data_IF_222749265827
#
_entry.id   IF_222749265827
#
_cell.length_a   1.000
_cell.length_b   1.000
_cell.length_c   1.000
_cell.angle_alpha   90.00
_cell.angle_beta   90.00
_cell.angle_gamma   90.00
#
_symmetry.space_group_name_H-M   'P 1'
#
loop_
_entity.id
_entity.type
_entity.pdbx_description
1 polymer ?
2 water ?
#
# COMPACT_ATOMS: atom_id res chain seq x y z
N UNK A 17 22.70 3.14 14.70
CA UNK A 17 21.72 2.55 13.74
C UNK A 17 20.37 3.27 13.75
N UNK A 18 19.91 3.70 12.56
CA UNK A 18 18.52 4.12 12.36
C UNK A 18 17.58 2.96 12.70
N UNK A 19 16.45 3.32 13.30
CA UNK A 19 15.41 2.38 13.66
C UNK A 19 14.10 2.87 13.05
N UNK A 20 13.53 2.05 12.16
CA UNK A 20 12.22 2.36 11.58
C UNK A 20 11.18 1.50 12.26
N UNK A 21 10.15 2.14 12.79
CA UNK A 21 9.11 1.39 13.50
C UNK A 21 8.12 0.74 12.55
N UNK A 22 7.62 -0.42 12.94
CA UNK A 22 6.65 -1.18 12.19
C UNK A 22 5.22 -0.64 12.33
N UNK A 23 4.99 0.34 13.22
CA UNK A 23 3.63 0.85 13.50
C UNK A 23 3.06 1.63 12.32
N UNK A 24 3.80 2.64 11.87
CA UNK A 24 3.34 3.55 10.82
C UNK A 24 4.38 3.63 9.72
N UNK A 25 3.93 3.84 8.49
CA UNK A 25 4.81 3.78 7.34
C UNK A 25 5.84 4.90 7.46
N UNK A 26 7.14 4.56 7.48
CA UNK A 26 8.22 5.54 7.61
C UNK A 26 8.26 6.49 6.40
N UNK A 27 8.64 7.73 6.65
CA UNK A 27 8.86 8.71 5.56
C UNK A 27 9.93 8.24 4.55
N UNK A 28 10.88 7.43 5.04
CA UNK A 28 11.95 6.88 4.23
C UNK A 28 11.47 5.88 3.14
N UNK A 29 10.23 5.41 3.22
CA UNK A 29 9.72 4.48 2.19
C UNK A 29 8.31 4.81 1.67
N UNK A 30 8.03 4.30 0.47
CA UNK A 30 6.68 4.30 -0.12
C UNK A 30 6.27 2.90 -0.60
N UNK A 31 5.00 2.75 -0.99
CA UNK A 31 4.50 1.50 -1.57
C UNK A 31 4.15 1.70 -3.03
N UNK A 32 4.70 0.86 -3.89
CA UNK A 32 4.36 0.93 -5.31
C UNK A 32 4.35 -0.48 -5.91
N UNK A 33 4.23 -0.60 -7.22
CA UNK A 33 4.19 -1.92 -7.83
C UNK A 33 5.53 -2.62 -7.70
N UNK A 34 5.50 -3.83 -7.13
CA UNK A 34 6.69 -4.65 -6.91
C UNK A 34 7.36 -4.99 -8.22
N UNK A 35 8.68 -4.81 -8.26
CA UNK A 35 9.49 -5.24 -9.41
C UNK A 35 9.50 -6.78 -9.60
N UNK A 36 8.86 -7.52 -8.70
CA UNK A 36 8.88 -8.97 -8.74
C UNK A 36 7.59 -9.63 -9.24
N UNK A 37 7.71 -10.51 -10.25
CA UNK A 37 6.65 -11.19 -11.02
C UNK A 37 5.28 -11.47 -10.34
N UNK A 38 5.27 -12.22 -9.24
CA UNK A 38 3.98 -12.63 -8.63
C UNK A 38 3.19 -11.61 -7.81
N UNK A 39 3.87 -11.01 -6.83
CA UNK A 39 3.21 -10.19 -5.81
C UNK A 39 3.01 -8.79 -6.33
N UNK A 40 1.88 -8.18 -6.00
CA UNK A 40 1.50 -6.91 -6.58
C UNK A 40 2.27 -5.74 -6.03
N UNK A 41 2.02 -5.39 -4.78
CA UNK A 41 2.65 -4.20 -4.18
C UNK A 41 4.03 -4.50 -3.57
N UNK A 42 4.83 -3.48 -3.36
CA UNK A 42 6.14 -3.66 -2.73
C UNK A 42 6.60 -2.41 -2.02
N UNK A 43 7.64 -2.54 -1.21
CA UNK A 43 8.15 -1.37 -0.52
C UNK A 43 9.36 -0.85 -1.26
N UNK A 44 9.34 0.45 -1.52
CA UNK A 44 10.46 1.10 -2.22
C UNK A 44 11.05 2.19 -1.32
N UNK A 45 12.37 2.28 -1.34
CA UNK A 45 13.05 3.35 -0.64
C UNK A 45 12.63 4.68 -1.28
N UNK A 46 12.52 5.72 -0.45
CA UNK A 46 12.18 7.05 -0.89
C UNK A 46 13.38 8.00 -0.67
N UNK A 47 14.19 7.71 0.35
CA UNK A 47 15.44 8.42 0.61
C UNK A 47 16.53 7.35 0.61
N UNK A 48 17.79 7.72 0.84
CA UNK A 48 18.83 6.73 1.16
C UNK A 48 18.52 6.05 2.46
N UNK A 49 18.64 4.72 2.48
CA UNK A 49 18.54 3.97 3.72
C UNK A 49 19.93 3.44 4.07
N UNK A 50 20.44 3.91 5.21
CA UNK A 50 21.81 3.60 5.63
C UNK A 50 22.01 2.12 5.97
N UNK A 51 23.24 1.65 5.75
CA UNK A 51 23.64 0.29 6.14
C UNK A 51 23.37 0.10 7.64
N UNK A 52 22.82 -1.04 8.02
CA UNK A 52 22.50 -1.31 9.41
C UNK A 52 21.13 -0.89 9.94
N UNK A 53 20.36 -0.14 9.15
CA UNK A 53 19.03 0.33 9.58
C UNK A 53 18.16 -0.89 9.92
N UNK A 54 17.50 -0.82 11.08
CA UNK A 54 16.68 -1.91 11.55
C UNK A 54 15.21 -1.51 11.56
N UNK A 55 14.36 -2.42 11.09
CA UNK A 55 12.95 -2.12 10.96
C UNK A 55 12.17 -3.20 11.66
N UNK A 56 11.23 -2.79 12.49
CA UNK A 56 10.38 -3.75 13.19
C UNK A 56 9.92 -3.16 14.51
N UNK A 57 9.47 -4.03 15.46
CA UNK A 57 9.35 -5.48 15.31
C UNK A 57 8.30 -5.90 14.27
N UNK A 58 8.62 -6.96 13.54
CA UNK A 58 7.66 -7.63 12.69
C UNK A 58 6.68 -8.37 13.59
N UNK A 59 5.40 -8.06 13.47
CA UNK A 59 4.40 -8.64 14.37
C UNK A 59 3.47 -9.60 13.61
N UNK A 60 2.88 -10.53 14.35
CA UNK A 60 1.98 -11.51 13.76
C UNK A 60 1.47 -12.49 14.78
N UNK A 61 0.81 -13.53 14.29
CA UNK A 61 0.37 -14.64 15.14
C UNK A 61 1.51 -15.63 15.35
N UNK A 62 1.63 -16.09 16.59
CA UNK A 62 2.58 -17.15 16.95
C UNK A 62 1.99 -18.51 16.58
N UNK A 63 2.68 -19.23 15.71
CA UNK A 63 2.27 -20.57 15.28
C UNK A 63 3.30 -21.58 15.76
N UNK A 64 2.82 -22.59 16.49
CA UNK A 64 3.66 -23.72 16.93
C UNK A 64 4.26 -24.45 15.73
N UNK A 65 5.52 -24.93 15.86
CA UNK A 65 6.21 -25.57 14.75
C UNK A 65 5.75 -27.00 14.51
N UNK A 76 2.74 -14.31 5.70
CA UNK A 76 4.17 -14.01 5.71
C UNK A 76 4.79 -14.46 7.04
N UNK A 77 5.72 -15.40 6.96
CA UNK A 77 6.10 -16.20 8.12
C UNK A 77 7.59 -16.41 8.32
N UNK A 78 8.07 -16.17 9.54
CA UNK A 78 9.49 -16.33 9.89
C UNK A 78 9.68 -17.25 11.10
N UNK A 79 10.68 -18.11 11.03
CA UNK A 79 11.12 -18.91 12.19
C UNK A 79 11.63 -17.99 13.31
N UNK A 80 11.17 -18.24 14.53
CA UNK A 80 11.84 -17.74 15.73
C UNK A 80 12.63 -18.90 16.30
N UNK A 81 13.93 -18.72 16.45
CA UNK A 81 14.85 -19.77 16.82
C UNK A 81 15.18 -19.83 18.31
N UNK A 82 15.44 -21.04 18.76
CA UNK A 82 16.04 -21.31 20.05
C UNK A 82 17.51 -20.93 20.03
N UNK A 83 18.12 -20.86 21.21
CA UNK A 83 19.57 -20.67 21.34
C UNK A 83 20.40 -21.73 20.57
N UNK A 84 19.91 -22.97 20.55
CA UNK A 84 20.59 -24.08 19.86
C UNK A 84 20.33 -24.16 18.35
N UNK A 85 19.64 -23.15 17.80
CA UNK A 85 19.41 -23.04 16.36
C UNK A 85 18.23 -23.83 15.85
N UNK A 86 17.51 -24.53 16.73
CA UNK A 86 16.28 -25.20 16.35
C UNK A 86 15.12 -24.18 16.37
N UNK A 87 14.03 -24.52 15.69
CA UNK A 87 12.86 -23.64 15.61
C UNK A 87 11.95 -23.75 16.85
N UNK A 88 11.69 -22.60 17.48
CA UNK A 88 10.84 -22.48 18.67
C UNK A 88 9.37 -22.26 18.25
N UNK A 89 9.18 -21.34 17.32
CA UNK A 89 7.86 -21.16 16.69
C UNK A 89 8.00 -20.28 15.44
N UNK A 90 6.86 -20.01 14.81
CA UNK A 90 6.77 -19.13 13.66
C UNK A 90 5.96 -17.89 14.02
N UNK A 91 6.39 -16.74 13.51
CA UNK A 91 5.59 -15.53 13.51
C UNK A 91 4.96 -15.36 12.11
N UNK A 92 3.64 -15.42 12.04
CA UNK A 92 2.88 -15.37 10.79
C UNK A 92 2.04 -14.11 10.71
N UNK A 93 2.35 -13.26 9.74
CA UNK A 93 1.53 -12.08 9.48
C UNK A 93 0.86 -12.26 8.12
N UNK A 100 1.19 -4.79 9.49
CA UNK A 100 2.22 -3.75 9.39
C UNK A 100 2.48 -3.39 7.92
N UNK A 101 2.94 -2.16 7.66
CA UNK A 101 3.55 -1.80 6.37
C UNK A 101 4.68 -2.79 6.01
N UNK A 102 5.29 -3.41 7.03
CA UNK A 102 6.39 -4.37 6.80
C UNK A 102 5.95 -5.58 6.02
N UNK A 103 4.68 -5.93 6.14
CA UNK A 103 4.08 -7.01 5.36
C UNK A 103 4.01 -6.73 3.87
N UNK A 104 4.35 -5.50 3.46
CA UNK A 104 4.41 -5.18 2.03
C UNK A 104 5.80 -5.43 1.40
N UNK A 105 6.80 -5.65 2.24
CA UNK A 105 8.15 -5.96 1.79
C UNK A 105 8.19 -7.40 1.27
N UNK A 106 8.53 -7.54 -0.01
CA UNK A 106 8.56 -8.86 -0.65
C UNK A 106 9.86 -9.56 -0.36
N UNK A 107 9.86 -10.87 -0.63
CA UNK A 107 11.05 -11.69 -0.43
C UNK A 107 11.98 -11.63 -1.62
N UNK A 108 13.27 -11.45 -1.32
CA UNK A 108 14.34 -11.59 -2.29
C UNK A 108 14.44 -13.03 -2.78
N UNK A 109 14.42 -13.18 -4.09
CA UNK A 109 14.49 -14.48 -4.75
C UNK A 109 15.90 -15.05 -4.67
N UNK A 110 16.87 -14.17 -4.43
CA UNK A 110 18.27 -14.55 -4.34
C UNK A 110 19.07 -13.46 -3.62
N UNK A 111 20.33 -13.72 -3.32
CA UNK A 111 21.18 -12.80 -2.55
C UNK A 111 21.51 -11.52 -3.32
N UNK A 112 21.51 -11.62 -4.66
CA UNK A 112 21.81 -10.47 -5.53
C UNK A 112 20.81 -9.32 -5.38
N UNK A 113 19.54 -9.65 -5.26
CA UNK A 113 18.51 -8.62 -5.08
C UNK A 113 18.11 -8.36 -3.61
N UNK A 114 18.54 -9.25 -2.71
CA UNK A 114 18.37 -9.03 -1.28
C UNK A 114 19.09 -7.81 -0.74
N UNK A 115 18.37 -6.98 0.02
CA UNK A 115 19.01 -5.86 0.67
C UNK A 115 18.60 -5.70 2.13
N UNK A 116 17.67 -6.56 2.57
CA UNK A 116 17.29 -6.69 3.98
C UNK A 116 17.50 -8.13 4.46
N UNK A 117 17.99 -8.28 5.69
CA UNK A 117 18.11 -9.59 6.34
C UNK A 117 17.23 -9.68 7.57
N UNK A 118 16.62 -10.83 7.77
CA UNK A 118 15.90 -11.11 9.01
C UNK A 118 16.92 -11.24 10.16
N UNK A 119 16.72 -10.47 11.23
CA UNK A 119 17.51 -10.59 12.45
C UNK A 119 16.58 -10.77 13.64
N UNK A 120 17.00 -11.58 14.59
CA UNK A 120 16.19 -11.89 15.75
C UNK A 120 16.78 -11.15 16.95
N UNK A 121 15.94 -10.39 17.63
CA UNK A 121 16.35 -9.69 18.83
C UNK A 121 15.49 -10.26 19.96
N UNK A 122 16.13 -10.98 20.88
CA UNK A 122 15.37 -11.78 21.84
C UNK A 122 14.56 -12.83 21.08
N UNK A 123 13.24 -12.71 21.13
CA UNK A 123 12.37 -13.54 20.31
C UNK A 123 11.59 -12.68 19.29
N UNK A 124 12.03 -11.45 19.07
CA UNK A 124 11.40 -10.52 18.12
C UNK A 124 12.13 -10.49 16.79
N UNK A 125 11.38 -10.31 15.70
CA UNK A 125 11.95 -10.31 14.35
C UNK A 125 12.06 -8.86 13.86
N UNK A 126 13.26 -8.49 13.40
CA UNK A 126 13.49 -7.21 12.74
C UNK A 126 14.06 -7.49 11.34
N UNK A 127 13.90 -6.53 10.42
CA UNK A 127 14.61 -6.59 9.15
C UNK A 127 15.72 -5.57 9.26
N UNK A 128 16.87 -5.91 8.70
CA UNK A 128 18.06 -5.06 8.82
C UNK A 128 18.67 -4.88 7.45
N UNK A 129 18.96 -3.63 7.08
CA UNK A 129 19.62 -3.35 5.80
C UNK A 129 21.07 -3.82 5.84
N UNK A 130 21.37 -4.78 4.96
CA UNK A 130 22.71 -5.37 4.81
C UNK A 130 23.70 -4.27 4.44
N UNK A 131 23.33 -3.46 3.46
CA UNK A 131 24.17 -2.34 2.99
C UNK A 131 23.34 -1.06 2.87
N UNK A 132 23.97 0.02 2.41
CA UNK A 132 23.26 1.27 2.09
C UNK A 132 22.32 0.98 0.93
N UNK A 133 21.09 1.47 1.04
CA UNK A 133 20.09 1.29 -0.03
C UNK A 133 19.79 2.64 -0.67
N UNK A 134 19.99 2.74 -2.01
CA UNK A 134 19.72 3.99 -2.74
C UNK A 134 18.22 4.29 -2.81
N UNK A 135 17.85 5.57 -3.11
CA UNK A 135 16.43 5.90 -3.28
C UNK A 135 15.85 5.18 -4.48
N UNK A 136 14.52 4.94 -4.43
CA UNK A 136 13.74 4.27 -5.49
C UNK A 136 14.18 2.84 -5.77
N UNK A 137 14.62 2.14 -4.73
CA UNK A 137 14.97 0.74 -4.88
C UNK A 137 14.00 -0.05 -4.01
N UNK A 138 13.57 -1.18 -4.54
CA UNK A 138 12.62 -2.03 -3.82
C UNK A 138 13.34 -2.69 -2.64
N UNK A 139 12.63 -2.78 -1.51
CA UNK A 139 13.17 -3.42 -0.32
C UNK A 139 12.81 -4.89 -0.41
N UNK A 140 13.84 -5.75 -0.45
CA UNK A 140 13.62 -7.18 -0.54
C UNK A 140 14.39 -7.95 0.56
N UNK A 141 13.64 -8.78 1.29
CA UNK A 141 14.10 -9.36 2.54
C UNK A 141 14.34 -10.87 2.39
N UNK A 142 15.31 -11.39 3.13
CA UNK A 142 15.39 -12.83 3.28
C UNK A 142 16.21 -13.16 4.52
N UNK A 143 16.44 -14.44 4.74
CA UNK A 143 17.41 -14.89 5.77
C UNK A 143 18.80 -14.34 5.52
N UNK A 144 19.51 -14.04 6.59
CA UNK A 144 20.93 -13.72 6.51
C UNK A 144 21.76 -14.97 6.72
N UNK A 145 23.08 -14.78 6.77
CA UNK A 145 24.09 -15.78 7.23
C UNK A 145 23.83 -17.25 6.99
N UNK B 17 -9.96 11.51 -22.65
CA UNK B 17 -9.70 11.31 -21.19
C UNK B 17 -8.77 10.13 -20.96
N UNK B 18 -7.74 10.34 -20.13
CA UNK B 18 -6.91 9.25 -19.65
C UNK B 18 -7.74 8.32 -18.75
N UNK B 19 -7.46 7.02 -18.87
CA UNK B 19 -8.16 5.98 -18.13
C UNK B 19 -7.17 5.09 -17.36
N UNK B 20 -7.28 5.11 -16.04
CA UNK B 20 -6.42 4.26 -15.20
C UNK B 20 -7.19 3.02 -14.77
N UNK B 21 -6.61 1.85 -14.99
CA UNK B 21 -7.28 0.61 -14.60
C UNK B 21 -7.13 0.29 -13.12
N UNK B 22 -8.15 -0.39 -12.59
CA UNK B 22 -8.22 -0.79 -11.21
C UNK B 22 -7.52 -2.13 -10.90
N UNK B 23 -7.05 -2.84 -11.93
CA UNK B 23 -6.37 -4.12 -11.75
C UNK B 23 -4.99 -4.00 -11.08
N UNK B 24 -4.18 -3.08 -11.59
CA UNK B 24 -2.80 -2.91 -11.14
C UNK B 24 -2.55 -1.44 -10.83
N UNK B 25 -1.78 -1.18 -9.77
CA UNK B 25 -1.41 0.17 -9.39
C UNK B 25 -0.77 0.90 -10.58
N UNK B 26 -1.37 2.02 -11.02
CA UNK B 26 -0.86 2.86 -12.12
C UNK B 26 0.50 3.46 -11.82
N UNK B 27 1.31 3.65 -12.86
CA UNK B 27 2.55 4.44 -12.79
C UNK B 27 2.32 5.84 -12.21
N UNK B 28 1.13 6.40 -12.47
CA UNK B 28 0.77 7.76 -12.05
C UNK B 28 0.59 7.94 -10.53
N UNK B 29 0.49 6.83 -9.80
CA UNK B 29 0.29 6.91 -8.36
C UNK B 29 1.19 5.98 -7.54
N UNK B 30 1.35 6.37 -6.27
CA UNK B 30 1.98 5.55 -5.23
C UNK B 30 1.10 5.51 -3.95
N UNK B 31 1.50 4.64 -3.03
CA UNK B 31 0.84 4.55 -1.71
C UNK B 31 1.80 5.04 -0.62
N UNK B 32 1.31 5.95 0.22
CA UNK B 32 2.11 6.46 1.33
C UNK B 32 1.19 6.79 2.51
N UNK B 33 1.75 7.36 3.57
CA UNK B 33 0.95 7.70 4.73
C UNK B 33 -0.10 8.76 4.39
N UNK B 34 -1.37 8.39 4.59
CA UNK B 34 -2.50 9.27 4.28
C UNK B 34 -2.45 10.52 5.12
N UNK B 35 -2.69 11.67 4.47
CA UNK B 35 -2.74 12.96 5.15
C UNK B 35 -3.97 13.17 6.05
N UNK B 36 -4.98 12.31 5.96
CA UNK B 36 -6.17 12.48 6.82
C UNK B 36 -5.92 11.84 8.19
N UNK B 37 -6.42 12.46 9.28
CA UNK B 37 -6.08 11.99 10.63
C UNK B 37 -6.45 10.53 10.96
N UNK B 38 -7.56 10.02 10.40
CA UNK B 38 -8.01 8.65 10.68
C UNK B 38 -7.12 7.49 10.26
N UNK B 39 -7.02 7.26 8.95
CA UNK B 39 -6.51 6.00 8.42
C UNK B 39 -5.04 6.06 8.05
N UNK B 40 -4.47 4.89 7.83
CA UNK B 40 -3.03 4.80 7.65
C UNK B 40 -2.63 5.25 6.27
N UNK B 41 -2.86 4.36 5.30
CA UNK B 41 -2.33 4.55 3.96
C UNK B 41 -3.27 5.36 3.05
N UNK B 42 -2.72 5.93 1.98
CA UNK B 42 -3.51 6.71 1.02
C UNK B 42 -2.88 6.66 -0.36
N UNK B 43 -3.58 7.19 -1.35
CA UNK B 43 -2.99 7.23 -2.69
C UNK B 43 -2.49 8.63 -2.96
N UNK B 44 -1.25 8.72 -3.45
CA UNK B 44 -0.68 9.99 -3.84
C UNK B 44 -0.32 9.96 -5.33
N UNK B 45 -0.56 11.09 -5.97
CA UNK B 45 -0.10 11.27 -7.34
C UNK B 45 1.44 11.26 -7.34
N UNK B 46 2.02 10.54 -8.31
CA UNK B 46 3.45 10.59 -8.55
C UNK B 46 3.71 11.59 -9.68
N UNK B 47 2.85 11.54 -10.70
CA UNK B 47 2.89 12.48 -11.81
C UNK B 47 1.69 13.43 -11.77
N UNK B 48 1.58 14.28 -12.79
CA UNK B 48 0.41 15.12 -12.99
C UNK B 48 -0.77 14.24 -13.37
N UNK B 49 -1.92 14.48 -12.76
CA UNK B 49 -3.13 13.77 -13.21
C UNK B 49 -4.11 14.79 -13.77
N UNK B 50 -4.43 14.64 -15.05
CA UNK B 50 -5.31 15.62 -15.71
C UNK B 50 -6.74 15.51 -15.21
N UNK B 51 -7.43 16.65 -15.07
CA UNK B 51 -8.89 16.67 -14.81
C UNK B 51 -9.58 15.82 -15.86
N UNK B 52 -10.61 15.08 -15.44
CA UNK B 52 -11.30 14.21 -16.37
C UNK B 52 -10.82 12.78 -16.35
N UNK B 53 -9.57 12.54 -15.92
CA UNK B 53 -9.03 11.18 -15.82
C UNK B 53 -9.99 10.29 -15.01
N UNK B 54 -10.27 9.12 -15.56
CA UNK B 54 -11.20 8.17 -14.96
C UNK B 54 -10.46 6.93 -14.52
N UNK B 55 -10.79 6.45 -13.34
CA UNK B 55 -10.15 5.25 -12.81
C UNK B 55 -11.19 4.24 -12.34
N UNK B 56 -10.96 2.98 -12.64
CA UNK B 56 -11.91 1.93 -12.29
C UNK B 56 -11.89 0.83 -13.31
N UNK B 57 -12.92 -0.06 -13.32
CA UNK B 57 -14.07 -0.03 -12.40
C UNK B 57 -13.71 -0.33 -10.94
N UNK B 58 -14.40 0.36 -10.01
CA UNK B 58 -14.35 0.04 -8.59
C UNK B 58 -15.13 -1.25 -8.41
N UNK B 59 -14.45 -2.30 -7.98
CA UNK B 59 -15.06 -3.63 -7.88
C UNK B 59 -15.36 -4.01 -6.42
N UNK B 60 -16.31 -4.92 -6.23
CA UNK B 60 -16.68 -5.33 -4.89
C UNK B 60 -17.92 -6.20 -4.90
N UNK B 61 -18.44 -6.47 -3.70
CA UNK B 61 -19.66 -7.26 -3.54
C UNK B 61 -20.90 -6.40 -3.61
N UNK B 62 -21.92 -6.92 -4.29
CA UNK B 62 -23.22 -6.27 -4.36
C UNK B 62 -24.00 -6.52 -3.06
N UNK B 63 -24.31 -5.44 -2.35
CA UNK B 63 -25.11 -5.46 -1.14
C UNK B 63 -26.47 -4.83 -1.42
N UNK B 64 -27.56 -5.56 -1.14
CA UNK B 64 -28.92 -5.04 -1.33
C UNK B 64 -29.21 -3.89 -0.36
N UNK B 65 -29.99 -2.88 -0.81
CA UNK B 65 -30.26 -1.73 0.04
C UNK B 65 -31.38 -1.99 1.04
N UNK B 76 -14.90 0.23 1.90
CA UNK B 76 -15.53 1.37 1.24
C UNK B 76 -16.73 0.94 0.39
N UNK B 77 -17.81 1.72 0.46
CA UNK B 77 -19.08 1.36 -0.17
C UNK B 77 -19.75 2.53 -0.88
N UNK B 78 -20.25 2.28 -2.09
CA UNK B 78 -20.86 3.33 -2.92
C UNK B 78 -22.22 2.86 -3.41
N UNK B 79 -23.18 3.76 -3.40
CA UNK B 79 -24.49 3.52 -3.98
C UNK B 79 -24.34 3.38 -5.48
N UNK B 80 -25.03 2.39 -6.02
CA UNK B 80 -25.35 2.33 -7.45
C UNK B 80 -26.82 2.75 -7.65
N UNK B 81 -27.05 3.76 -8.48
CA UNK B 81 -28.34 4.40 -8.65
C UNK B 81 -29.17 3.90 -9.84
N UNK B 82 -30.49 3.89 -9.64
CA UNK B 82 -31.46 3.70 -10.70
C UNK B 82 -31.52 4.96 -11.55
N UNK B 83 -32.19 4.89 -12.70
CA UNK B 83 -32.40 6.09 -13.54
C UNK B 83 -33.15 7.21 -12.78
N UNK B 84 -34.10 6.82 -11.94
CA UNK B 84 -34.89 7.77 -11.16
C UNK B 84 -34.17 8.38 -9.93
N UNK B 85 -32.91 7.98 -9.71
CA UNK B 85 -32.08 8.56 -8.65
C UNK B 85 -32.14 7.83 -7.32
N UNK B 86 -32.98 6.81 -7.25
CA UNK B 86 -33.04 5.93 -6.10
C UNK B 86 -31.91 4.88 -6.11
N UNK B 87 -31.58 4.36 -4.92
CA UNK B 87 -30.54 3.35 -4.78
C UNK B 87 -31.03 1.95 -5.18
N UNK B 88 -30.33 1.35 -6.14
CA UNK B 88 -30.58 0.00 -6.60
C UNK B 88 -29.80 -1.01 -5.71
N UNK B 89 -28.53 -0.70 -5.42
CA UNK B 89 -27.75 -1.49 -4.46
C UNK B 89 -26.47 -0.76 -4.05
N UNK B 90 -25.66 -1.45 -3.26
CA UNK B 90 -24.37 -0.95 -2.84
C UNK B 90 -23.23 -1.82 -3.38
N UNK B 91 -22.15 -1.18 -3.79
CA UNK B 91 -20.88 -1.84 -4.04
C UNK B 91 -19.95 -1.67 -2.83
N UNK B 92 -19.66 -2.79 -2.17
CA UNK B 92 -18.84 -2.85 -0.97
C UNK B 92 -17.52 -3.60 -1.26
N UNK B 93 -16.39 -2.89 -1.13
CA UNK B 93 -15.08 -3.51 -1.29
C UNK B 93 -14.35 -3.66 0.05
N UNK B 100 -8.60 -3.94 -4.88
CA UNK B 100 -7.99 -2.95 -5.77
C UNK B 100 -7.09 -1.96 -5.02
N UNK B 101 -6.10 -1.43 -5.71
CA UNK B 101 -5.36 -0.25 -5.25
C UNK B 101 -6.30 0.92 -4.97
N UNK B 102 -7.42 0.98 -5.72
CA UNK B 102 -8.44 2.05 -5.53
C UNK B 102 -9.03 2.05 -4.16
N UNK B 103 -9.00 0.89 -3.50
CA UNK B 103 -9.44 0.80 -2.11
C UNK B 103 -8.54 1.57 -1.12
N UNK B 104 -7.39 2.07 -1.57
CA UNK B 104 -6.52 2.90 -0.72
C UNK B 104 -6.79 4.40 -0.88
N UNK B 105 -7.59 4.77 -1.87
CA UNK B 105 -8.03 6.15 -1.99
C UNK B 105 -9.04 6.45 -0.87
N UNK B 106 -8.65 7.37 0.00
CA UNK B 106 -9.47 7.77 1.14
C UNK B 106 -10.52 8.78 0.71
N UNK B 107 -11.52 8.95 1.58
CA UNK B 107 -12.62 9.91 1.32
C UNK B 107 -12.22 11.33 1.71
N UNK B 108 -12.54 12.27 0.82
CA UNK B 108 -12.42 13.68 1.12
C UNK B 108 -13.44 14.06 2.20
N UNK B 109 -12.97 14.84 3.18
CA UNK B 109 -13.81 15.24 4.30
C UNK B 109 -14.71 16.42 3.90
N UNK B 110 -14.34 17.05 2.80
CA UNK B 110 -15.05 18.23 2.30
C UNK B 110 -14.61 18.56 0.87
N UNK B 111 -15.35 19.43 0.18
CA UNK B 111 -15.10 19.75 -1.23
C UNK B 111 -13.72 20.38 -1.49
N UNK B 112 -13.19 21.08 -0.50
CA UNK B 112 -11.89 21.76 -0.60
C UNK B 112 -10.72 20.80 -0.81
N UNK B 113 -10.72 19.66 -0.14
CA UNK B 113 -9.66 18.67 -0.34
C UNK B 113 -10.04 17.59 -1.37
N UNK B 114 -11.30 17.63 -1.84
CA UNK B 114 -11.77 16.67 -2.84
C UNK B 114 -11.15 16.91 -4.20
N UNK B 115 -10.58 15.86 -4.78
CA UNK B 115 -10.10 15.96 -6.16
C UNK B 115 -10.60 14.86 -7.06
N UNK B 116 -11.31 13.90 -6.49
CA UNK B 116 -11.95 12.83 -7.24
C UNK B 116 -13.46 12.78 -6.93
N UNK B 117 -14.27 12.52 -7.96
CA UNK B 117 -15.70 12.26 -7.80
C UNK B 117 -16.09 10.86 -8.26
N UNK B 118 -17.03 10.28 -7.54
CA UNK B 118 -17.66 9.04 -7.96
C UNK B 118 -18.56 9.33 -9.18
N UNK B 119 -18.37 8.57 -10.26
CA UNK B 119 -19.23 8.66 -11.44
C UNK B 119 -19.74 7.27 -11.73
N UNK B 120 -20.96 7.19 -12.25
CA UNK B 120 -21.54 5.89 -12.51
C UNK B 120 -21.59 5.72 -14.00
N UNK B 121 -21.02 4.61 -14.46
CA UNK B 121 -21.04 4.27 -15.87
C UNK B 121 -21.80 2.96 -16.03
N UNK B 122 -22.98 3.02 -16.63
CA UNK B 122 -23.89 1.87 -16.61
C UNK B 122 -24.31 1.61 -15.18
N UNK B 123 -23.93 0.46 -14.65
CA UNK B 123 -24.02 0.19 -13.23
C UNK B 123 -22.64 0.10 -12.56
N UNK B 124 -21.58 0.46 -13.29
CA UNK B 124 -20.22 0.33 -12.72
C UNK B 124 -19.73 1.67 -12.11
N UNK B 125 -18.88 1.58 -11.09
CA UNK B 125 -18.41 2.76 -10.38
C UNK B 125 -17.01 3.12 -10.84
N UNK B 126 -16.80 4.38 -11.22
CA UNK B 126 -15.47 4.90 -11.54
C UNK B 126 -15.20 6.14 -10.68
N UNK B 127 -13.92 6.48 -10.50
CA UNK B 127 -13.56 7.75 -9.89
C UNK B 127 -13.02 8.63 -11.00
N UNK B 128 -13.34 9.90 -10.95
CA UNK B 128 -12.96 10.82 -12.04
C UNK B 128 -12.39 12.06 -11.40
N UNK B 129 -11.24 12.50 -11.90
CA UNK B 129 -10.56 13.68 -11.38
C UNK B 129 -11.34 14.96 -11.70
N UNK B 130 -11.61 15.74 -10.66
CA UNK B 130 -12.43 16.95 -10.78
C UNK B 130 -11.58 18.23 -10.90
N UNK B 131 -10.28 18.04 -11.16
CA UNK B 131 -9.34 19.15 -11.39
C UNK B 131 -7.99 18.59 -11.84
N UNK B 132 -7.07 19.50 -12.14
CA UNK B 132 -5.71 19.13 -12.45
C UNK B 132 -5.09 18.80 -11.11
N UNK B 133 -4.52 17.61 -11.00
CA UNK B 133 -3.86 17.21 -9.76
C UNK B 133 -2.35 17.21 -9.95
N UNK B 134 -1.64 18.06 -9.18
CA UNK B 134 -0.19 18.10 -9.29
C UNK B 134 0.46 16.87 -8.62
N UNK B 135 1.75 16.61 -8.91
CA UNK B 135 2.45 15.49 -8.25
C UNK B 135 2.48 15.65 -6.75
N UNK B 136 2.50 14.52 -6.03
CA UNK B 136 2.60 14.48 -4.55
C UNK B 136 1.38 15.04 -3.81
N UNK B 137 0.21 14.91 -4.40
CA UNK B 137 -1.04 15.35 -3.78
C UNK B 137 -1.82 14.07 -3.49
N UNK B 138 -2.42 13.99 -2.29
CA UNK B 138 -3.26 12.84 -1.96
C UNK B 138 -4.52 12.84 -2.80
N UNK B 139 -4.87 11.66 -3.31
CA UNK B 139 -6.11 11.47 -4.04
C UNK B 139 -7.22 11.25 -3.04
N UNK B 140 -8.23 12.12 -3.09
CA UNK B 140 -9.33 12.07 -2.16
C UNK B 140 -10.66 12.18 -2.89
N UNK B 141 -11.52 11.18 -2.65
CA UNK B 141 -12.73 10.96 -3.44
C UNK B 141 -14.00 11.28 -2.63
N UNK B 142 -15.05 11.71 -3.31
CA UNK B 142 -16.37 11.70 -2.70
C UNK B 142 -17.41 11.78 -3.81
N UNK B 143 -18.66 11.95 -3.41
CA UNK B 143 -19.76 12.21 -4.34
C UNK B 143 -19.53 13.47 -5.14
N UNK B 144 -20.01 13.45 -6.38
CA UNK B 144 -20.07 14.65 -7.20
C UNK B 144 -21.33 15.41 -6.83
N UNK B 145 -21.50 16.59 -7.41
CA UNK B 145 -22.56 17.50 -7.00
C UNK B 145 -23.82 17.45 -7.87
#
# INVERSE_FOLDING_TARGET
>A
KTAFTAEVLAQSFSGEVQKLSSLVLPAEVIIAQSSIPGEGLGIFSKTWIKAGTEMGPFTGRVIAPEHVDICKNNNLMWEVFNEDGTVRYFIDASQEDHRSWMTYIKCARNEQEQNLEVVQIGTSIFYKAIEMIPPDQELLVWYGNSHNTFLGIPGVPGLEEDQKKNKHED
>B
KTAFTAEVLAQSFSGEVQKLSSLVLPAEVIIAQSSIPGEGLGIFSKTWIKAGTEMGPFTGRVIAPEHVDICKNNNLMWEVFNEDGTVRYFIDASQEDHRSWMTYIKCARNEQEQNLEVVQIGTSIFYKAIEMIPPDQELLVWYGNSHNTFLGIPGVPGLEEDQKKNKHED
#
